data_IF_078469775632
#
_entry.id   IF_078469775632
#
_cell.length_a   1.000
_cell.length_b   1.000
_cell.length_c   1.000
_cell.angle_alpha   90.00
_cell.angle_beta   90.00
_cell.angle_gamma   90.00
#
_symmetry.space_group_name_H-M   'P 1'
#
loop_
_entity.id
_entity.type
_entity.pdbx_description
1 polymer ?
#
# COMPACT_ATOMS: atom_id res chain seq x y z
N UNK A 1 38.42 -11.39 -55.71
CA UNK A 1 37.16 -10.85 -55.37
C UNK A 1 36.50 -11.57 -54.03
N UNK A 2 36.45 -10.35 -53.11
CA UNK A 2 36.06 -10.83 -51.97
C UNK A 2 35.02 -9.38 -51.73
N UNK A 3 33.78 -9.77 -51.54
CA UNK A 3 32.79 -8.93 -51.40
C UNK A 3 32.70 -8.91 -50.13
N UNK A 4 32.34 -7.25 -49.25
CA UNK A 4 32.86 -7.15 -48.23
C UNK A 4 31.23 -6.77 -47.91
N UNK A 5 30.84 -7.60 -46.56
CA UNK A 5 29.44 -7.23 -46.60
C UNK A 5 29.07 -6.03 -45.53
N UNK A 6 28.11 -5.39 -45.58
CA UNK A 6 27.78 -3.60 -45.41
C UNK A 6 27.40 -4.07 -43.82
N UNK A 7 28.67 -2.89 -43.30
CA UNK A 7 28.65 -2.20 -42.23
C UNK A 7 27.28 -1.49 -41.25
N UNK A 8 26.63 -1.99 -41.05
CA UNK A 8 25.52 -1.65 -40.14
C UNK A 8 26.15 0.11 -39.39
N UNK A 9 25.36 0.95 -40.22
CA UNK A 9 25.94 2.49 -39.30
C UNK A 9 24.66 2.87 -38.34
N UNK A 10 25.24 2.88 -37.05
CA UNK A 10 23.90 2.62 -36.08
C UNK A 10 23.48 4.54 -35.97
N UNK A 11 23.60 5.41 -36.85
CA UNK A 11 23.08 6.57 -35.87
C UNK A 11 22.50 7.08 -37.69
N UNK A 12 20.45 6.33 -37.48
CA UNK A 12 19.60 6.94 -38.46
C UNK A 12 18.10 7.29 -37.72
N UNK A 13 18.05 8.69 -38.25
CA UNK A 13 16.77 9.48 -37.39
C UNK A 13 15.50 8.84 -37.67
N UNK A 14 15.53 7.53 -38.73
CA UNK A 14 14.08 7.41 -39.29
C UNK A 14 13.87 5.92 -38.53
N UNK A 15 15.17 5.24 -37.82
CA UNK A 15 14.68 4.23 -37.22
C UNK A 15 14.36 4.62 -35.28
N UNK A 16 14.98 5.85 -35.36
CA UNK A 16 14.16 6.32 -33.88
C UNK A 16 12.80 6.60 -34.07
N UNK A 17 12.27 7.69 -35.01
CA UNK A 17 10.96 7.47 -35.35
C UNK A 17 10.28 6.33 -35.11
N UNK A 18 10.72 5.24 -36.03
CA UNK A 18 10.07 4.09 -35.86
C UNK A 18 9.91 3.61 -34.53
N UNK A 19 10.97 3.51 -33.69
CA UNK A 19 11.13 2.95 -32.38
C UNK A 19 10.15 3.88 -31.77
N UNK A 20 10.48 5.44 -31.70
CA UNK A 20 9.12 6.19 -31.15
C UNK A 20 7.79 5.77 -31.36
N UNK A 21 7.55 5.56 -32.40
CA UNK A 21 5.81 5.32 -33.11
C UNK A 21 5.66 3.87 -32.71
N UNK A 22 6.33 2.69 -32.50
CA UNK A 22 6.03 1.75 -31.81
C UNK A 22 5.94 1.59 -30.60
N UNK A 23 6.99 2.33 -29.59
CA UNK A 23 6.26 2.29 -28.38
C UNK A 23 4.85 3.03 -28.35
N UNK A 24 4.47 4.30 -28.83
CA UNK A 24 3.06 4.74 -28.56
C UNK A 24 2.30 3.56 -29.17
N UNK A 25 2.07 3.00 -29.91
CA UNK A 25 1.35 1.75 -30.77
C UNK A 25 1.06 1.06 -29.83
N UNK A 26 2.20 0.12 -29.19
CA UNK A 26 2.40 -0.94 -28.50
C UNK A 26 1.77 -0.74 -26.89
N UNK A 27 1.98 0.93 -26.58
CA UNK A 27 1.27 1.63 -24.98
C UNK A 27 -0.22 1.96 -25.72
N UNK A 28 -0.81 2.32 -26.66
CA UNK A 28 -1.85 2.39 -26.38
C UNK A 28 -2.82 1.54 -26.89
N UNK A 29 -2.10 0.05 -27.77
CA UNK A 29 -2.87 -1.32 -27.60
C UNK A 29 -3.24 -1.72 -26.23
N UNK A 30 -2.07 -1.95 -25.09
CA UNK A 30 -1.92 -2.09 -23.92
C UNK A 30 -3.02 -1.72 -23.12
N UNK A 31 -3.10 -0.48 -22.90
CA UNK A 31 -3.45 0.43 -22.47
C UNK A 31 -5.42 0.10 -22.39
N UNK A 32 -5.71 0.14 -23.69
CA UNK A 32 -7.41 -0.65 -23.65
C UNK A 32 -7.45 -1.74 -22.59
N UNK A 33 -6.78 -2.42 -22.48
CA UNK A 33 -6.47 -3.90 -21.65
C UNK A 33 -6.79 -3.41 -20.66
N UNK A 34 -8.36 -4.13 -19.66
CA UNK A 34 -8.61 -4.36 -18.14
C UNK A 34 -7.33 -4.94 -17.03
N UNK A 35 -6.71 -5.76 -17.62
CA UNK A 35 -5.51 -5.85 -16.91
C UNK A 35 -4.36 -6.03 -17.36
N UNK A 36 -4.49 -4.15 -17.77
CA UNK A 36 -2.88 -3.43 -17.99
C UNK A 36 -2.92 -2.46 -17.25
N UNK A 37 -1.39 -2.90 -16.29
CA UNK A 37 -1.26 -1.78 -14.89
C UNK A 37 -0.36 -0.90 -15.07
N UNK A 38 -0.22 -0.67 -16.37
CA UNK A 38 1.37 0.41 -17.02
C UNK A 38 2.81 -0.08 -16.28
N UNK A 39 3.25 0.98 -15.36
CA UNK A 39 4.44 1.07 -14.67
C UNK A 39 4.47 0.51 -13.55
N UNK A 40 4.92 -0.64 -13.15
CA UNK A 40 5.23 -1.21 -12.26
C UNK A 40 6.45 -1.73 -11.19
N UNK A 41 6.48 -1.29 -10.80
CA UNK A 41 8.44 -1.74 -9.23
C UNK A 41 7.72 -3.36 -9.34
N UNK A 42 8.85 -3.85 -9.21
CA UNK A 42 8.83 -5.13 -8.49
C UNK A 42 7.80 -5.36 -7.26
N UNK A 43 8.41 -4.55 -6.25
CA UNK A 43 7.47 -4.59 -4.70
C UNK A 43 5.99 -4.63 -5.10
N UNK A 44 5.93 -3.26 -5.92
CA UNK A 44 4.09 -3.07 -6.25
C UNK A 44 3.44 -4.16 -6.59
N UNK A 45 4.30 -5.48 -7.80
CA UNK A 45 3.76 -6.42 -8.47
C UNK A 45 3.34 -7.53 -7.38
N UNK A 46 4.00 -7.65 -6.60
CA UNK A 46 4.28 -8.55 -4.84
C UNK A 46 3.17 -8.17 -4.44
N UNK A 47 3.14 -6.84 -3.73
CA UNK A 47 1.86 -6.44 -3.14
C UNK A 47 0.48 -6.47 -3.79
N UNK A 48 0.42 -6.41 -5.10
CA UNK A 48 -0.53 -6.44 -6.24
C UNK A 48 -1.07 -8.28 -5.89
N UNK A 49 -0.22 -9.48 -5.74
CA UNK A 49 -0.36 -10.37 -6.15
C UNK A 49 -0.79 -11.35 -4.82
N UNK A 50 -0.03 -10.67 -3.91
CA UNK A 50 -0.84 -10.90 -2.51
C UNK A 50 -2.25 -11.57 -2.23
N UNK A 51 -2.98 -10.82 -2.31
CA UNK A 51 -4.42 -12.16 -2.44
C UNK A 51 -4.97 -12.93 -3.48
N UNK A 52 -4.02 -12.77 -4.69
CA UNK A 52 -4.16 -13.81 -5.79
C UNK A 52 -3.16 -15.17 -5.67
N UNK A 53 -2.55 -15.11 -4.51
CA UNK A 53 -1.24 -15.92 -4.73
C UNK A 53 -1.85 -17.16 -4.57
N UNK A 54 -3.02 -17.31 -4.24
CA UNK A 54 -3.91 -18.76 -4.01
C UNK A 54 -4.18 -19.43 -5.37
N UNK A 55 -4.28 -18.55 -6.35
CA UNK A 55 -4.88 -18.83 -7.68
C UNK A 55 -3.88 -18.99 -8.50
N UNK A 56 -3.60 -20.57 -9.05
CA UNK A 56 -2.55 -20.26 -10.30
C UNK A 56 -3.53 -19.94 -11.29
N UNK A 57 -2.09 -19.31 -12.26
CA UNK A 57 -2.39 -18.65 -13.73
C UNK A 57 -2.96 -17.77 -13.60
N UNK A 58 -3.35 -16.49 -12.37
CA UNK A 58 -3.60 -15.53 -12.07
C UNK A 58 -2.50 -14.29 -13.06
N UNK A 59 -2.83 -13.15 -12.93
CA UNK A 59 -1.72 -12.95 -14.33
C UNK A 59 -2.71 -11.02 -14.15
N UNK A 60 -1.47 -10.17 -14.78
CA UNK A 60 -1.21 -8.74 -15.52
C UNK A 60 -0.23 -8.52 -16.71
N UNK A 61 -0.35 -7.62 -17.27
CA UNK A 61 -0.26 -7.20 -17.87
C UNK A 61 0.77 -5.68 -17.49
N UNK A 62 2.08 -5.57 -17.90
CA UNK A 62 2.77 -4.16 -17.66
C UNK A 62 4.04 -4.03 -18.10
N UNK A 63 4.34 -2.55 -17.90
CA UNK A 63 5.13 -2.26 -19.19
C UNK A 63 6.64 -2.42 -18.28
N UNK A 64 7.55 -3.11 -19.47
CA UNK A 64 9.05 -3.56 -19.14
C UNK A 64 9.55 -2.12 -18.29
N UNK A 65 10.14 -2.95 -17.12
CA UNK A 65 11.51 -1.70 -16.71
C UNK A 65 12.96 -1.55 -16.56
N UNK A 66 12.96 -2.46 -18.00
CA UNK A 66 14.63 -2.44 -18.54
C UNK A 66 14.34 -2.04 -20.01
N UNK A 67 13.36 -2.57 -20.87
CA UNK A 67 13.25 -2.11 -21.92
C UNK A 67 11.94 -1.38 -22.28
N UNK A 68 12.19 -0.11 -23.33
CA UNK A 68 10.81 0.71 -23.73
C UNK A 68 10.09 0.19 -24.27
N UNK A 69 10.36 -0.85 -25.37
CA UNK A 69 9.58 -1.72 -26.52
C UNK A 69 9.24 -2.60 -26.01
N UNK A 70 8.75 -3.27 -24.69
CA UNK A 70 8.83 -4.16 -24.56
C UNK A 70 7.61 -4.23 -23.43
N UNK A 71 7.00 -5.40 -23.13
CA UNK A 71 6.08 -5.27 -22.14
C UNK A 71 6.41 -6.64 -21.34
N UNK A 72 5.31 -6.97 -19.94
CA UNK A 72 5.87 -7.83 -19.22
C UNK A 72 4.87 -8.66 -18.75
N UNK A 73 4.61 -9.38 -18.93
CA UNK A 73 3.40 -10.78 -18.55
C UNK A 73 3.62 -11.36 -17.13
N UNK A 74 2.94 -10.59 -15.64
CA UNK A 74 3.99 -11.26 -14.79
C UNK A 74 2.26 -12.13 -14.36
N UNK A 75 2.27 -13.99 -14.30
CA UNK A 75 1.57 -14.88 -13.46
C UNK A 75 2.05 -15.62 -12.16
N UNK A 76 0.80 -15.56 -11.53
CA UNK A 76 1.08 -16.52 -10.44
C UNK A 76 1.72 -17.99 -10.98
N UNK A 77 2.80 -18.65 -10.52
CA UNK A 77 3.35 -19.60 -11.03
C UNK A 77 2.47 -21.11 -9.70
N UNK A 78 3.27 -20.23 -8.61
CA UNK A 78 2.72 -21.05 -7.28
C UNK A 78 2.40 -20.25 -6.14
N UNK A 79 1.97 -20.83 -4.66
CA UNK A 79 1.82 -19.71 -4.11
C UNK A 79 2.58 -19.30 -3.50
N UNK A 80 4.03 -19.19 -3.69
CA UNK A 80 4.93 -17.96 -3.07
C UNK A 80 6.05 -17.50 -4.43
N UNK A 81 5.50 -17.88 -5.75
CA UNK A 81 6.52 -17.80 -7.03
C UNK A 81 5.47 -16.60 -7.72
N UNK A 82 5.86 -15.95 -8.39
CA UNK A 82 5.32 -15.14 -9.62
C UNK A 82 6.30 -15.25 -10.45
N UNK A 83 5.69 -15.80 -11.82
CA UNK A 83 6.74 -15.89 -12.86
C UNK A 83 6.79 -14.86 -13.70
N UNK A 84 7.62 -14.20 -14.55
CA UNK A 84 7.57 -13.08 -15.72
C UNK A 84 8.24 -13.37 -16.51
N UNK A 85 7.82 -13.51 -17.90
CA UNK A 85 7.98 -13.00 -19.25
C UNK A 85 7.91 -12.04 -19.72
N UNK A 86 8.61 -11.88 -21.06
CA UNK A 86 8.93 -10.51 -21.80
C UNK A 86 8.08 -10.76 -23.12
N UNK A 87 7.27 -9.87 -23.38
CA UNK A 87 6.50 -9.44 -24.33
C UNK A 87 7.36 -8.07 -25.09
N UNK A 88 8.14 -8.27 -26.52
CA UNK A 88 8.97 -7.63 -26.64
C UNK A 88 8.19 -7.46 -28.57
N UNK A 89 8.16 -5.97 -28.68
CA UNK A 89 7.30 -5.47 -29.91
C UNK A 89 8.31 -5.20 -31.10
N UNK A 90 8.51 -5.77 -31.80
CA UNK A 90 9.25 -5.63 -33.13
C UNK A 90 9.29 -4.18 -34.07
N UNK A 91 10.28 -3.61 -34.39
CA UNK A 91 9.79 -2.28 -35.78
C UNK A 91 9.20 -2.89 -37.08
N UNK A 92 8.69 -4.39 -36.77
CA UNK A 92 8.03 -4.34 -37.86
C UNK A 92 6.50 -4.96 -37.43
N UNK A 93 6.28 -4.38 -36.70
CA UNK A 93 4.96 -4.33 -36.05
C UNK A 93 4.32 -5.54 -35.23
N UNK A 94 4.98 -6.47 -34.62
CA UNK A 94 4.90 -7.72 -34.32
C UNK A 94 5.42 -7.25 -33.50
N UNK A 95 4.70 -8.70 -32.32
CA UNK A 95 5.25 -8.99 -30.94
C UNK A 95 5.78 -10.55 -30.86
N UNK A 96 7.17 -10.47 -30.33
CA UNK A 96 8.10 -12.00 -30.08
C UNK A 96 7.53 -12.03 -28.31
N UNK A 97 7.38 -13.28 -28.58
CA UNK A 97 7.46 -14.17 -26.91
C UNK A 97 8.54 -15.66 -26.91
N UNK A 98 9.64 -15.24 -25.77
CA UNK A 98 10.42 -16.26 -26.03
C UNK A 98 11.56 -16.30 -26.74
N UNK A 99 11.86 -15.05 -27.73
CA UNK A 99 12.39 -15.93 -29.11
C UNK A 99 11.95 -16.16 -29.75
N UNK A 100 11.33 -17.16 -30.21
CA UNK A 100 10.55 -18.01 -30.93
C UNK A 100 9.01 -17.83 -31.44
N UNK A 101 8.20 -16.83 -30.40
CA UNK A 101 6.90 -16.97 -31.08
C UNK A 101 6.34 -15.68 -31.41
N UNK A 102 5.55 -15.49 -32.69
CA UNK A 102 6.02 -14.05 -33.30
C UNK A 102 3.91 -14.11 -33.04
N UNK A 103 3.40 -12.65 -32.78
CA UNK A 103 2.49 -12.72 -32.64
C UNK A 103 1.67 -11.45 -33.41
N UNK A 104 0.55 -10.90 -34.26
CA UNK A 104 0.10 -9.88 -34.00
C UNK A 104 -0.11 -8.77 -33.64
N UNK A 105 -0.45 -9.16 -32.80
CA UNK A 105 -1.67 -8.24 -31.60
C UNK A 105 -1.57 -8.87 -30.17
N UNK A 106 -1.61 -8.23 -29.31
CA UNK A 106 -1.65 -8.51 -27.54
C UNK A 106 -2.53 -9.45 -27.01
N UNK A 107 -4.06 -9.12 -27.85
CA UNK A 107 -5.07 -10.22 -27.76
C UNK A 107 -4.41 -11.32 -28.21
N UNK A 108 -4.08 -11.85 -29.47
CA UNK A 108 -3.75 -13.17 -29.53
C UNK A 108 -2.56 -14.08 -29.01
N UNK A 109 -1.79 -13.47 -28.17
CA UNK A 109 -0.76 -13.95 -27.13
C UNK A 109 -1.13 -14.52 -25.95
N UNK A 110 -2.06 -13.06 -25.30
CA UNK A 110 -2.85 -13.78 -24.20
C UNK A 110 -4.13 -14.90 -25.00
N UNK A 111 -4.67 -14.80 -25.68
CA UNK A 111 -5.67 -15.80 -25.88
C UNK A 111 -4.22 -17.26 -26.27
N UNK A 112 -3.16 -17.17 -27.15
CA UNK A 112 -2.29 -18.35 -27.23
C UNK A 112 -2.21 -19.09 -25.91
N UNK A 113 -1.53 -17.89 -24.52
CA UNK A 113 -1.55 -18.62 -23.11
C UNK A 113 -2.30 -19.07 -22.39
N UNK A 114 -3.37 -18.65 -22.52
CA UNK A 114 -4.77 -19.08 -21.99
C UNK A 114 -4.83 -20.59 -22.43
N UNK A 115 -4.49 -21.05 -23.07
CA UNK A 115 -4.75 -22.47 -24.20
C UNK A 115 -2.81 -23.21 -23.75
N UNK A 116 -1.76 -23.10 -23.88
CA UNK A 116 -0.85 -23.29 -24.20
C UNK A 116 0.47 -22.41 -23.15
N UNK A 117 0.68 -23.64 -22.24
CA UNK A 117 1.61 -23.39 -21.63
C UNK A 117 2.86 -21.86 -21.99
N UNK A 118 2.92 -21.13 -20.52
CA UNK A 118 3.69 -19.89 -20.67
C UNK A 118 5.27 -20.32 -21.04
N UNK A 119 6.28 -19.41 -21.49
CA UNK A 119 7.35 -19.90 -21.96
C UNK A 119 8.49 -20.38 -20.88
N UNK A 120 8.72 -21.55 -20.57
CA UNK A 120 10.22 -22.03 -19.89
C UNK A 120 9.21 -22.99 -18.80
N UNK A 121 7.69 -23.15 -18.97
CA UNK A 121 7.11 -23.85 -18.16
C UNK A 121 6.14 -24.77 -18.63
N UNK A 122 6.80 -25.61 -19.88
CA UNK A 122 6.33 -26.59 -20.86
C UNK A 122 5.67 -27.76 -20.04
N UNK A 123 6.89 -28.01 -19.11
CA UNK A 123 6.26 -29.31 -17.94
C UNK A 123 5.25 -28.89 -16.84
N UNK A 124 5.05 -27.77 -16.54
CA UNK A 124 4.47 -27.29 -15.15
C UNK A 124 3.19 -26.76 -15.98
N UNK A 125 2.57 -27.05 -17.24
CA UNK A 125 1.26 -26.37 -17.78
C UNK A 125 0.75 -25.35 -17.32
N UNK A 126 1.15 -24.20 -16.79
CA UNK A 126 1.49 -23.13 -16.15
C UNK A 126 0.47 -22.34 -17.73
N UNK A 127 -0.47 -21.84 -17.52
CA UNK A 127 -1.45 -20.87 -18.38
C UNK A 127 -1.97 -19.84 -17.68
N UNK A 128 -2.31 -18.57 -18.38
CA UNK A 128 -3.14 -17.68 -18.24
C UNK A 128 -4.63 -17.65 -17.78
N UNK A 129 -5.09 -17.88 -16.56
CA UNK A 129 -6.52 -18.00 -16.08
C UNK A 129 -7.29 -16.79 -15.74
N UNK A 130 -7.17 -15.76 -15.00
CA UNK A 130 -7.76 -15.32 -13.98
C UNK A 130 -6.40 -13.92 -14.12
N UNK A 131 -7.30 -12.93 -15.07
CA UNK A 131 -7.05 -11.78 -15.62
C UNK A 131 -7.04 -10.47 -14.35
N UNK A 132 -6.07 -10.15 -13.27
CA UNK A 132 -6.20 -9.15 -11.98
C UNK A 132 -6.36 -8.07 -12.56
N UNK A 133 -7.74 -7.54 -12.93
CA UNK A 133 -7.98 -5.91 -13.42
C UNK A 133 -7.46 -5.20 -12.99
N UNK A 134 -6.80 -3.73 -13.43
CA UNK A 134 -6.60 -2.55 -12.98
C UNK A 134 -7.24 -1.99 -12.19
N UNK A 135 -7.50 -1.55 -10.97
CA UNK A 135 -8.26 -1.04 -9.88
C UNK A 135 -8.00 0.58 -10.83
N UNK A 136 -8.85 1.12 -11.90
CA UNK A 136 -8.35 1.87 -12.56
C UNK A 136 -9.46 2.55 -11.90
N UNK A 137 -9.33 3.77 -11.24
CA UNK A 137 -10.42 4.99 -11.18
C UNK A 137 -11.59 5.06 -12.08
N UNK A 138 -11.32 4.80 -13.06
CA UNK A 138 -12.22 4.14 -14.37
C UNK A 138 -13.02 2.61 -14.42
N UNK A 139 -13.26 1.86 -13.09
CA UNK A 139 -15.14 2.02 -13.03
C UNK A 139 -15.32 3.10 -12.20
N UNK A 140 -16.02 3.75 -13.14
CA UNK A 140 -16.63 5.22 -12.33
C UNK A 140 -16.71 5.06 -10.90
N UNK A 141 -16.60 5.71 -10.27
CA UNK A 141 -16.60 5.63 -8.97
C UNK A 141 -18.27 6.07 -8.74
N UNK A 142 -18.75 5.14 -7.82
CA UNK A 142 -19.84 5.22 -7.68
C UNK A 142 -20.34 6.88 -7.10
N UNK A 143 -19.20 7.84 -6.65
CA UNK A 143 -19.43 9.21 -6.62
C UNK A 143 -20.13 9.62 -8.05
N UNK A 144 -19.57 9.19 -9.54
CA UNK A 144 -19.49 9.84 -10.63
C UNK A 144 -20.62 9.01 -11.63
N UNK A 145 -21.21 8.21 -11.26
CA UNK A 145 -22.22 7.32 -11.52
C UNK A 145 -23.74 7.54 -10.97
N UNK A 146 -23.48 8.80 -10.35
CA UNK A 146 -24.92 8.90 -9.41
C UNK A 146 -25.31 9.97 -10.97
N UNK A 147 -26.79 9.81 -10.64
CA UNK A 147 -27.40 10.45 -11.45
C UNK A 147 -26.96 12.24 -11.05
N UNK A 148 -26.58 12.99 -12.21
CA UNK A 148 -26.71 14.16 -11.74
C UNK A 148 -28.08 14.45 -10.64
N UNK A 149 -27.89 14.60 -9.63
CA UNK A 149 -28.55 15.63 -8.37
C UNK A 149 -29.75 15.39 -9.14
N UNK A 150 -31.10 15.39 -9.31
CA UNK A 150 -31.85 15.91 -9.78
C UNK A 150 -32.53 17.46 -9.60
N UNK A 151 -32.64 18.48 -10.79
CA UNK A 151 -32.82 19.50 -10.54
C UNK A 151 -33.67 19.88 -9.13
N UNK A 152 -33.67 21.02 -8.15
CA UNK A 152 -34.01 20.92 -7.20
C UNK A 152 -35.50 20.98 -7.71
N UNK A 153 -36.85 20.69 -7.56
CA UNK A 153 -37.78 20.62 -7.56
C UNK A 153 -38.70 22.04 -7.66
N UNK A 154 -38.85 22.52 -9.14
CA UNK A 154 -39.76 24.36 -8.67
C UNK A 154 -40.09 24.44 -7.70
N UNK A 155 -40.65 23.52 -6.74
CA UNK A 155 -41.43 23.47 -5.67
C UNK A 155 -40.47 22.72 -4.55
N UNK A 156 -40.06 23.51 -3.42
CA UNK A 156 -39.47 23.30 -2.21
C UNK A 156 -40.23 22.05 -1.37
N UNK A 157 -39.44 20.71 -1.27
CA UNK A 157 -40.52 20.06 0.20
C UNK A 157 -40.02 20.73 1.12
N UNK A 158 -40.89 22.16 1.31
CA UNK A 158 -41.08 22.06 2.87
C UNK A 158 -42.30 21.10 3.47
N UNK A 159 -41.53 20.07 4.05
CA UNK A 159 -42.50 19.35 4.50
C UNK A 159 -42.43 19.68 6.26
N UNK A 160 -43.06 20.69 6.19
CA UNK A 160 -43.03 21.32 7.99
C UNK A 160 -42.43 19.90 8.83
N UNK A 161 -41.55 20.40 9.80
CA UNK A 161 -41.57 19.77 10.81
C UNK A 161 -40.54 18.44 10.96
N UNK A 162 -39.67 17.87 9.54
CA UNK A 162 -38.74 17.07 9.39
C UNK A 162 -37.22 17.67 8.98
N UNK A 163 -36.62 18.35 8.92
CA UNK A 163 -35.13 19.38 8.61
C UNK A 163 -34.29 18.12 8.52
N UNK A 164 -34.14 17.54 7.14
CA UNK A 164 -32.96 16.94 6.71
C UNK A 164 -31.85 17.77 6.12
N UNK A 165 -31.88 18.98 6.21
CA UNK A 165 -30.86 19.70 6.21
C UNK A 165 -31.35 20.89 6.53
N UNK A 166 -30.13 21.67 7.18
CA UNK A 166 -30.11 23.08 7.69
C UNK A 166 -30.66 24.32 6.89
N UNK A 167 -31.25 24.86 7.63
CA UNK A 167 -31.93 26.27 6.71
C UNK A 167 -30.64 26.84 6.19
N UNK A 168 -30.67 27.89 5.54
CA UNK A 168 -29.48 28.85 5.16
C UNK A 168 -28.98 29.89 6.26
N UNK A 169 -29.69 29.67 7.27
CA UNK A 169 -30.06 30.77 8.35
C UNK A 169 -29.47 30.09 9.75
N UNK A 170 -28.85 28.78 9.41
CA UNK A 170 -28.16 28.36 11.00
C UNK A 170 -26.34 29.57 10.48
N UNK A 171 -26.09 29.89 11.44
CA UNK A 171 -24.91 30.55 11.53
C UNK A 171 -23.81 29.81 10.72
N UNK A 172 -22.74 29.99 10.32
CA UNK A 172 -21.34 29.46 9.87
C UNK A 172 -20.99 28.59 10.99
N UNK A 173 -21.00 27.57 11.36
CA UNK A 173 -20.66 26.44 12.39
C UNK A 173 -19.10 25.95 11.75
N UNK A 174 -18.40 26.30 11.34
CA UNK A 174 -16.99 26.49 10.47
C UNK A 174 -16.41 26.48 11.90
N UNK A 175 -16.28 27.75 12.72
CA UNK A 175 -15.40 27.86 13.86
C UNK A 175 -16.00 26.84 15.10
N UNK A 176 -16.84 26.57 15.09
CA UNK A 176 -17.17 25.18 15.81
C UNK A 176 -16.88 23.92 15.27
N UNK A 177 -16.59 23.87 13.63
CA UNK A 177 -16.19 22.49 13.38
C UNK A 177 -14.58 22.67 13.44
N UNK A 178 -13.92 23.69 13.75
CA UNK A 178 -11.99 24.10 13.70
C UNK A 178 -11.95 24.01 15.16
N UNK A 179 -13.02 24.39 16.06
CA UNK A 179 -12.62 23.69 17.40
C UNK A 179 -12.34 22.66 18.12
N UNK A 180 -13.22 21.53 17.35
CA UNK A 180 -13.46 20.23 17.36
C UNK A 180 -12.63 19.54 16.75
N UNK A 181 -12.05 20.14 15.72
CA UNK A 181 -10.86 19.23 15.03
C UNK A 181 -9.44 19.64 15.71
N UNK A 182 -9.07 21.24 16.33
CA UNK A 182 -8.19 21.23 17.38
C UNK A 182 -8.33 20.43 18.34
N UNK A 183 -9.61 20.60 18.86
CA UNK A 183 -9.58 19.27 20.29
C UNK A 183 -9.13 17.88 20.01
N UNK A 184 -9.55 17.61 19.21
CA UNK A 184 -9.09 16.25 18.36
C UNK A 184 -7.60 15.97 18.43
N UNK A 185 -6.89 17.01 17.21
CA UNK A 185 -5.80 17.03 16.80
C UNK A 185 -4.94 16.80 19.02
N UNK A 186 -5.11 17.94 19.44
CA UNK A 186 -4.32 17.85 20.37
C UNK A 186 -4.55 16.39 21.66
N UNK A 187 -5.86 16.10 21.22
CA UNK A 187 -5.75 14.75 22.18
C UNK A 187 -5.36 13.57 21.49
N UNK A 188 -5.09 13.39 19.91
CA UNK A 188 -4.04 12.56 19.53
C UNK A 188 -2.57 13.10 19.74
N UNK A 189 -2.18 13.97 19.92
CA UNK A 189 -1.08 14.48 20.14
C UNK A 189 -0.55 14.54 21.39
N UNK A 190 -1.28 14.57 22.55
CA UNK A 190 -0.95 14.09 23.95
C UNK A 190 -0.77 12.52 23.90
N UNK A 191 -2.21 11.62 23.38
CA UNK A 191 -2.23 10.08 23.59
C UNK A 191 -1.35 9.36 22.61
N UNK A 192 -1.00 10.20 21.66
CA UNK A 192 -0.05 9.52 20.77
C UNK A 192 1.74 9.68 20.87
N UNK A 193 2.03 10.38 21.65
CA UNK A 193 3.92 10.71 22.18
C UNK A 193 3.94 9.40 23.07
N UNK A 194 5.00 8.84 22.67
CA UNK A 194 6.17 7.92 23.20
C UNK A 194 7.14 8.14 23.69
N UNK A 195 7.46 8.62 24.83
CA UNK A 195 8.78 7.98 25.23
C UNK A 195 9.85 7.35 24.36
N UNK A 196 11.20 7.27 24.35
CA UNK A 196 12.03 6.67 23.97
C UNK A 196 11.83 5.18 24.38
N UNK A 197 11.79 4.83 25.46
CA UNK A 197 11.29 3.63 26.27
C UNK A 197 10.07 3.17 25.24
N UNK A 198 9.34 3.47 24.43
CA UNK A 198 8.59 3.08 23.68
C UNK A 198 7.05 3.31 24.05
N UNK A 199 6.95 3.63 25.80
CA UNK A 199 5.81 4.07 26.84
C UNK A 199 5.05 4.74 26.04
N UNK A 200 3.64 5.15 25.97
CA UNK A 200 3.00 6.25 25.39
C UNK A 200 3.16 6.86 26.61
N UNK A 201 3.27 8.23 27.06
CA UNK A 201 3.42 9.17 27.39
C UNK A 201 2.26 9.14 28.96
N UNK A 202 0.96 8.93 28.29
CA UNK A 202 -0.05 9.05 29.71
C UNK A 202 -0.24 7.57 30.43
N UNK A 203 0.71 6.69 29.67
CA UNK A 203 0.62 5.05 30.54
C UNK A 203 2.39 5.78 31.22
N UNK A 204 2.92 6.67 31.07
CA UNK A 204 4.54 6.76 31.49
C UNK A 204 4.38 7.65 32.93
N UNK A 205 3.65 8.77 32.70
CA UNK A 205 3.07 9.57 34.19
C UNK A 205 2.51 8.88 34.86
N UNK A 206 2.73 8.87 36.04
CA UNK A 206 2.65 8.26 37.38
C UNK A 206 1.74 9.30 38.08
N UNK A 207 1.30 9.05 39.95
CA UNK A 207 1.29 10.14 40.87
C UNK A 207 2.42 10.48 40.94
N UNK A 208 2.27 11.74 41.82
CA UNK A 208 3.16 13.08 42.81
C UNK A 208 4.52 13.47 42.05
N UNK A 209 4.52 13.16 40.26
CA UNK A 209 5.31 13.62 39.75
C UNK A 209 6.70 12.10 39.00
N UNK A 210 6.22 11.33 39.75
CA UNK A 210 6.79 9.87 39.17
C UNK A 210 6.24 9.65 38.08
N UNK A 211 7.52 9.04 36.80
CA UNK A 211 7.22 8.42 35.75
C UNK A 211 7.67 7.03 36.04
N UNK A 212 6.89 6.10 34.79
CA UNK A 212 7.71 4.86 34.47
C UNK A 212 8.43 4.60 33.48
N UNK A 213 9.26 3.83 32.93
CA UNK A 213 10.02 4.01 32.02
C UNK A 213 10.68 2.29 31.73
N UNK A 214 10.66 1.86 30.74
CA UNK A 214 11.32 0.28 30.37
C UNK A 214 12.99 1.08 30.11
N UNK A 215 13.71 -0.28 30.48
CA UNK A 215 15.36 -0.12 30.41
C UNK A 215 14.93 -0.51 28.97
N UNK A 216 15.90 -0.08 28.70
CA UNK A 216 16.78 -0.40 26.86
C UNK A 216 17.84 -0.62 26.61
N UNK A 217 18.92 -0.45 27.39
CA UNK A 217 20.39 -0.29 28.02
C UNK A 217 21.15 -1.40 28.43
N UNK A 218 20.77 -2.58 28.59
CA UNK A 218 21.30 -3.69 29.35
C UNK A 218 20.78 -4.97 28.40
N UNK A 219 21.91 -6.44 28.80
CA UNK A 219 21.13 -7.18 27.96
C UNK A 219 20.58 -8.38 28.98
N UNK A 220 20.96 -7.95 30.83
CA UNK A 220 19.75 -8.62 31.52
C UNK A 220 19.14 -7.78 32.26
N UNK A 221 18.95 -6.75 31.74
CA UNK A 221 17.67 -5.73 32.35
C UNK A 221 16.63 -5.09 30.83
N UNK A 222 16.67 -5.90 30.12
CA UNK A 222 16.12 -5.01 28.99
C UNK A 222 14.57 -5.17 28.80
N UNK A 223 14.11 -4.03 29.45
CA UNK A 223 12.64 -3.97 28.88
C UNK A 223 11.82 -4.64 30.42
N UNK A 224 12.97 -4.26 31.50
CA UNK A 224 12.59 -3.93 33.13
C UNK A 224 12.08 -2.77 34.01
N UNK A 225 11.06 -2.35 34.16
CA UNK A 225 10.25 -1.26 34.84
C UNK A 225 11.24 -0.65 35.75
N UNK A 226 11.86 0.54 35.54
CA UNK A 226 12.28 1.34 36.39
C UNK A 226 11.84 2.88 36.43
N UNK A 227 11.37 3.54 37.49
CA UNK A 227 10.48 4.73 37.97
C UNK A 227 11.78 5.57 38.29
N UNK A 228 11.37 6.67 37.55
CA UNK A 228 11.96 8.17 37.53
C UNK A 228 10.95 9.28 38.12
N UNK A 229 11.43 10.10 39.32
CA UNK A 229 10.91 10.77 40.27
C UNK A 229 11.40 12.39 39.27
N UNK A 230 10.16 12.75 38.51
CA UNK A 230 11.11 13.81 37.68
C UNK A 230 11.46 15.24 38.94
N UNK A 231 11.31 15.38 39.86
CA UNK A 231 11.40 16.50 40.82
C UNK A 231 12.83 16.55 41.37
N UNK A 232 13.14 15.15 41.65
CA UNK A 232 14.26 15.11 42.63
C UNK A 232 15.52 14.17 41.28
N UNK A 233 14.67 14.12 40.35
CA UNK A 233 15.58 13.44 39.10
C UNK A 233 16.13 11.61 39.56
N UNK A 234 15.72 11.20 40.54
CA UNK A 234 16.13 10.12 41.19
C UNK A 234 15.33 8.96 40.44
N UNK A 235 16.35 7.65 40.00
CA UNK A 235 15.82 6.63 39.55
C UNK A 235 15.90 5.48 40.83
N UNK A 236 14.51 4.84 40.05
CA UNK A 236 14.35 3.34 41.10
C UNK A 236 13.56 2.58 40.94
N UNK A 237 14.29 1.04 41.04
CA UNK A 237 13.17 -0.04 40.89
C UNK A 237 12.03 -0.40 41.25
N UNK A 238 11.29 0.26 42.35
CA UNK A 238 10.81 0.11 43.29
C UNK A 238 10.18 1.34 43.43
N UNK A 239 8.88 1.15 43.83
CA UNK A 239 7.88 2.33 43.66
C UNK A 239 8.32 3.00 45.22
N UNK A 240 7.79 3.96 45.71
CA UNK A 240 7.64 4.43 47.12
C UNK A 240 6.50 4.22 47.72
N UNK A 241 6.43 3.23 48.95
CA UNK A 241 5.25 2.91 49.60
C UNK A 241 4.11 3.94 50.03
N UNK A 242 4.32 4.85 49.76
CA UNK A 242 3.17 6.65 49.79
C UNK A 242 2.51 6.60 48.46
N UNK A 243 4.00 6.50 47.14
CA UNK A 243 3.38 6.70 46.05
C UNK A 243 2.55 5.43 45.39
N UNK A 244 3.02 4.10 46.04
CA UNK A 244 2.36 2.93 45.47
C UNK A 244 0.72 3.32 46.42
N UNK A 245 0.75 3.63 47.36
CA UNK A 245 -0.85 3.22 47.99
C UNK A 245 -1.47 4.66 47.51
N UNK A 246 -1.18 5.83 47.09
CA UNK A 246 -1.69 7.02 46.44
C UNK A 246 -1.86 6.03 45.05
N UNK A 247 -0.88 5.81 44.40
CA UNK A 247 -1.31 5.84 43.18
C UNK A 247 -2.63 4.46 42.33
N UNK A 248 -2.62 3.63 43.89
CA UNK A 248 -3.76 2.40 43.93
C UNK A 248 -5.07 2.95 43.55
N UNK A 249 -5.06 4.89 44.77
CA UNK A 249 -6.29 5.11 45.26
C UNK A 249 -6.68 5.88 44.17
N UNK A 250 -5.74 6.99 43.29
CA UNK A 250 -6.37 7.57 42.69
C UNK A 250 -6.08 7.19 40.85
N UNK A 251 -5.41 6.24 40.42
CA UNK A 251 -5.33 5.13 39.27
C UNK A 251 -5.55 4.25 39.20
N UNK A 252 -6.10 2.66 39.73
CA UNK A 252 -6.50 1.92 39.46
C UNK A 252 -5.61 1.08 37.80
N UNK A 253 -6.01 1.45 37.20
CA UNK A 253 -6.22 1.30 35.18
C UNK A 253 -4.72 1.20 35.26
N UNK A 254 -3.76 2.66 36.21
CA UNK A 254 -2.31 3.11 35.48
C UNK A 254 -1.64 1.94 36.75
N UNK A 255 -1.80 1.19 38.11
CA UNK A 255 -1.45 0.40 38.67
C UNK A 255 -2.02 -0.68 38.19
N UNK A 256 -2.82 -1.38 37.43
CA UNK A 256 -2.96 -2.61 36.89
C UNK A 256 -1.89 -2.85 35.50
N UNK A 257 -1.51 -1.65 35.10
CA UNK A 257 -0.86 -1.64 33.86
C UNK A 257 0.68 -1.45 34.42
N UNK A 258 1.14 -0.97 35.53
CA UNK A 258 2.39 -0.88 35.76
C UNK A 258 2.36 -2.58 35.84
N UNK A 259 1.44 -3.36 36.94
CA UNK A 259 2.01 -5.08 37.23
C UNK A 259 1.98 -5.65 35.92
N UNK A 260 1.45 -5.15 34.93
CA UNK A 260 1.26 -5.66 33.95
C UNK A 260 2.76 -5.77 32.96
N UNK A 261 3.28 -4.67 33.06
CA UNK A 261 4.75 -4.54 32.09
C UNK A 261 5.61 -5.51 33.53
N UNK A 262 5.50 -5.13 34.36
CA UNK A 262 6.10 -5.72 35.29
C UNK A 262 6.14 -7.59 34.88
N UNK A 263 5.38 -8.05 34.90
CA UNK A 263 4.66 -9.64 34.37
C UNK A 263 5.29 -9.80 33.39
N UNK A 264 5.61 -9.23 32.15
CA UNK A 264 6.10 -8.77 30.71
C UNK A 264 7.23 -9.31 30.92
N UNK A 265 7.92 -8.22 31.31
CA UNK A 265 9.50 -7.65 31.50
C UNK A 265 9.91 -9.23 32.58
N UNK A 266 9.40 -9.60 33.62
CA UNK A 266 9.88 -10.97 34.53
C UNK A 266 9.28 -11.91 33.48
N UNK A 267 8.66 -12.28 32.38
CA UNK A 267 8.22 -13.73 31.47
C UNK A 267 9.45 -13.81 30.50
N UNK A 268 10.16 -12.27 29.40
CA UNK A 268 11.12 -12.25 28.90
C UNK A 268 12.85 -12.62 29.29
N UNK A 269 12.52 -13.09 30.39
CA UNK A 269 14.05 -13.28 31.23
C UNK A 269 14.05 -14.61 31.98
N UNK A 270 13.13 -15.51 31.77
CA UNK A 270 12.63 -17.33 31.92
C UNK A 270 13.50 -17.78 30.80
#
# INVERSE_FOLDING_TARGET
MRQLAPKWNRNYPAVERMASNAHVMMTLEAEQLAFYHGSMREKEVERLFRPFMSKRGAYILRKSNSEENALTISVVDNRTHIYHFRVSHLPDGRYVVGGSQYFDTIQKIMDHFKKKSVPGHEDSRLTLKHPIQRKTPNTLDPLLTRPPMPAPRHEPIYNSDKHYYSAPEEKDHLEVVLEMCKEADEYFQKRCKKCSCGLYMWESELVQGWMMHRDTEGPDAQGQIFFLDTKTNNSAWNLPPEVERELKRQSPEKWENMKRLQNEASSRLR
#
